data_IF_679723864772
#
_entry.id   IF_679723864772
#
_cell.length_a   1.000
_cell.length_b   1.000
_cell.length_c   1.000
_cell.angle_alpha   90.00
_cell.angle_beta   90.00
_cell.angle_gamma   90.00
#
_symmetry.space_group_name_H-M   'P 1'
#
loop_
_entity.id
_entity.type
_entity.pdbx_description
1 polymer ?
#
# COMPACT_ATOMS: atom_id res chain seq x y z
N UNK A 1 30.43 3.41 12.18
CA UNK A 1 30.32 2.29 11.36
C UNK A 1 30.56 0.60 11.51
N UNK A 2 31.91 0.19 11.33
CA UNK A 2 32.46 -1.14 11.58
C UNK A 2 31.94 -1.32 13.64
N UNK A 3 32.15 -0.79 14.39
CA UNK A 3 32.44 -0.93 15.66
C UNK A 3 30.76 -0.96 15.67
N UNK A 4 29.25 -0.61 15.35
CA UNK A 4 27.96 -0.55 15.31
C UNK A 4 27.92 -2.09 14.47
N UNK A 5 28.63 -2.70 13.75
CA UNK A 5 28.01 -3.66 12.68
C UNK A 5 28.62 -4.83 13.79
N UNK A 6 29.98 -4.40 14.35
CA UNK A 6 30.48 -5.90 15.59
C UNK A 6 29.55 -5.99 16.38
N UNK A 7 28.88 -4.69 17.41
CA UNK A 7 27.83 -4.97 18.39
C UNK A 7 26.80 -5.66 17.90
N UNK A 8 25.91 -5.34 16.57
CA UNK A 8 25.30 -5.99 15.80
C UNK A 8 25.09 -7.27 15.60
N UNK A 9 26.49 -7.64 15.37
CA UNK A 9 26.93 -9.38 14.93
C UNK A 9 27.11 -10.13 16.30
N UNK A 10 27.61 -9.59 17.01
CA UNK A 10 27.52 -10.13 18.64
C UNK A 10 26.36 -10.31 19.66
N UNK A 11 25.36 -9.50 19.07
CA UNK A 11 24.03 -9.75 19.40
C UNK A 11 23.49 -10.83 18.67
N UNK A 12 23.54 -10.88 17.48
CA UNK A 12 22.97 -11.88 16.46
C UNK A 12 23.18 -13.34 17.14
N UNK A 13 24.75 -13.60 17.19
CA UNK A 13 25.52 -14.62 17.49
C UNK A 13 25.02 -14.78 19.16
N UNK A 14 24.88 -14.09 20.33
CA UNK A 14 24.14 -14.56 21.30
C UNK A 14 23.21 -15.02 20.73
N UNK A 15 22.23 -14.13 20.35
CA UNK A 15 20.67 -14.97 20.19
C UNK A 15 20.59 -16.30 19.19
N UNK A 16 21.41 -16.54 18.46
CA UNK A 16 21.83 -17.74 17.86
C UNK A 16 22.08 -18.82 18.68
N UNK A 17 22.82 -18.56 19.32
CA UNK A 17 23.27 -19.55 21.34
C UNK A 17 22.15 -19.72 21.69
N UNK A 18 21.05 -19.20 21.89
CA UNK A 18 19.85 -19.32 22.72
C UNK A 18 18.92 -20.60 22.17
N UNK A 19 19.33 -20.66 20.54
CA UNK A 19 17.85 -21.44 19.83
C UNK A 19 18.53 -23.15 20.01
N UNK A 20 17.91 -24.00 19.85
CA UNK A 20 18.44 -25.76 20.18
C UNK A 20 18.45 -25.67 18.11
N UNK A 21 20.08 -26.50 18.79
CA UNK A 21 20.98 -26.49 17.35
C UNK A 21 20.52 -28.29 16.62
N UNK A 22 19.90 -28.82 17.58
CA UNK A 22 18.80 -29.95 16.91
C UNK A 22 17.87 -30.43 16.36
N UNK A 23 17.27 -29.07 15.18
CA UNK A 23 16.08 -29.19 14.64
C UNK A 23 15.37 -29.05 14.86
N UNK A 24 15.18 -29.21 16.91
CA UNK A 24 13.44 -28.86 16.96
C UNK A 24 12.66 -28.01 16.73
N UNK A 25 11.12 -27.96 16.75
CA UNK A 25 10.34 -26.78 16.07
C UNK A 25 10.55 -26.05 17.22
N UNK A 26 10.66 -24.49 17.13
CA UNK A 26 10.54 -23.24 17.54
C UNK A 26 9.18 -23.05 18.46
N UNK A 27 9.25 -22.94 19.80
CA UNK A 27 7.87 -22.33 19.91
C UNK A 27 7.64 -21.29 18.78
N UNK A 28 5.77 -21.18 18.73
CA UNK A 28 5.07 -20.05 18.24
C UNK A 28 5.29 -18.85 19.18
N UNK A 29 6.03 -18.60 20.12
CA UNK A 29 6.12 -17.44 20.83
C UNK A 29 7.66 -16.75 20.99
N UNK A 30 8.50 -18.17 20.45
CA UNK A 30 10.05 -17.58 20.24
C UNK A 30 10.10 -17.07 18.50
N UNK A 31 9.48 -17.68 17.21
CA UNK A 31 9.14 -17.66 16.77
C UNK A 31 8.70 -16.15 16.19
N UNK A 32 7.96 -15.51 17.01
CA UNK A 32 7.37 -13.80 17.03
C UNK A 32 8.45 -13.38 17.71
N UNK A 33 8.80 -13.63 18.60
CA UNK A 33 10.35 -12.56 19.03
C UNK A 33 11.75 -12.77 17.84
N UNK A 34 12.01 -13.57 17.49
CA UNK A 34 12.79 -13.78 16.35
C UNK A 34 12.51 -12.81 14.93
N UNK A 35 11.34 -12.71 14.77
CA UNK A 35 10.45 -12.12 13.98
C UNK A 35 10.68 -10.49 14.54
N UNK A 36 10.25 -10.06 15.80
CA UNK A 36 10.55 -8.59 16.45
C UNK A 36 11.68 -8.35 16.26
N UNK A 37 13.14 -8.99 16.56
CA UNK A 37 13.94 -8.83 16.75
C UNK A 37 14.80 -8.83 15.11
N UNK A 38 14.51 -9.62 14.41
CA UNK A 38 14.88 -9.41 13.10
C UNK A 38 14.55 -7.86 12.20
N UNK A 39 13.46 -7.29 12.64
CA UNK A 39 12.56 -6.37 11.64
C UNK A 39 13.30 -5.30 12.73
N UNK A 40 13.69 -5.28 14.17
CA UNK A 40 14.42 -4.30 15.04
C UNK A 40 15.65 -4.17 14.23
N UNK A 41 16.98 -4.99 14.06
CA UNK A 41 18.15 -5.33 13.73
C UNK A 41 17.88 -4.30 11.95
N UNK A 42 17.15 -5.40 11.34
CA UNK A 42 16.61 -4.06 9.76
C UNK A 42 15.98 -1.97 10.34
N UNK A 43 15.65 -2.71 10.33
CA UNK A 43 15.58 -1.12 11.44
C UNK A 43 16.39 -0.41 11.49
N UNK A 44 17.81 -0.66 12.66
CA UNK A 44 18.44 -0.21 12.82
C UNK A 44 19.45 -0.10 11.51
N UNK A 45 19.67 -1.25 10.74
CA UNK A 45 20.81 -1.23 9.91
C UNK A 45 20.36 0.25 8.76
N UNK A 46 19.02 0.18 8.05
CA UNK A 46 18.73 0.87 7.51
C UNK A 46 18.43 2.50 7.75
N UNK A 47 18.69 2.64 9.55
CA UNK A 47 18.09 4.19 9.91
C UNK A 47 19.58 5.05 9.63
N UNK A 48 20.81 4.34 9.88
CA UNK A 48 22.06 4.74 9.86
C UNK A 48 22.68 4.62 7.80
N UNK A 49 22.68 4.90 6.97
CA UNK A 49 22.47 4.85 5.65
C UNK A 49 21.82 6.24 5.65
N UNK A 50 22.43 7.27 5.26
CA UNK A 50 21.88 8.52 4.55
C UNK A 50 20.82 8.26 3.31
N UNK A 51 19.29 8.62 3.86
CA UNK A 51 18.17 7.95 2.98
C UNK A 51 18.50 8.28 0.99
N UNK A 52 19.24 7.76 0.89
CA UNK A 52 18.78 6.83 -0.40
C UNK A 52 18.03 5.70 -0.61
N UNK A 53 17.10 5.64 0.11
CA UNK A 53 16.07 4.77 -0.08
C UNK A 53 15.70 4.90 -1.80
N UNK A 54 16.22 3.70 -2.15
CA UNK A 54 15.75 3.35 -3.82
C UNK A 54 14.69 3.35 -3.17
N UNK A 55 13.83 4.26 -4.34
CA UNK A 55 12.14 4.08 -3.96
C UNK A 55 12.16 3.35 -5.01
N UNK A 56 11.82 1.85 -4.27
CA UNK A 56 11.52 0.43 -5.36
C UNK A 56 10.36 1.30 -5.69
N UNK A 57 9.95 0.95 -7.39
CA UNK A 57 8.89 0.66 -8.34
C UNK A 57 8.43 -0.67 -8.80
N UNK A 58 7.51 -0.78 -8.75
CA UNK A 58 6.90 -1.72 -9.55
C UNK A 58 7.14 -1.60 -11.41
N UNK A 59 7.55 -2.51 -11.81
CA UNK A 59 8.47 -2.93 -13.27
C UNK A 59 7.23 -2.20 -14.45
N UNK A 60 6.00 -3.01 -13.80
CA UNK A 60 4.94 -2.50 -15.26
C UNK A 60 4.29 -1.32 -15.31
N UNK A 61 4.06 -1.13 -13.57
CA UNK A 61 3.31 0.62 -13.98
C UNK A 61 4.08 1.59 -13.29
N UNK A 62 5.25 1.21 -12.98
CA UNK A 62 6.18 2.82 -12.43
C UNK A 62 5.65 3.71 -11.37
N UNK A 63 5.06 2.54 -10.21
CA UNK A 63 4.76 3.01 -9.44
C UNK A 63 4.76 2.17 -8.14
N UNK A 64 4.69 3.21 -7.23
CA UNK A 64 5.57 2.32 -5.49
C UNK A 64 5.00 1.15 -5.65
N UNK A 65 5.85 -0.06 -4.87
CA UNK A 65 5.92 -0.91 -4.79
C UNK A 65 5.60 -0.77 -2.95
N UNK A 66 4.96 -1.90 -2.14
CA UNK A 66 4.13 -2.02 -1.19
C UNK A 66 5.23 -1.71 -0.41
N UNK A 67 6.23 -1.95 -0.34
CA UNK A 67 7.36 -1.90 1.23
C UNK A 67 7.13 0.01 0.78
N UNK A 68 7.77 0.13 -0.52
CA UNK A 68 8.24 1.60 -0.46
C UNK A 68 6.48 2.71 0.27
N UNK A 69 5.74 2.37 -0.20
CA UNK A 69 4.18 3.24 0.01
C UNK A 69 4.34 2.77 2.14
N UNK A 70 4.20 1.50 2.81
CA UNK A 70 4.80 1.59 3.66
C UNK A 70 5.41 2.44 4.31
N UNK A 71 6.39 2.80 4.10
CA UNK A 71 7.71 3.84 4.98
C UNK A 71 7.12 4.91 4.42
N UNK A 72 6.82 5.43 3.72
CA UNK A 72 6.11 6.69 3.06
C UNK A 72 4.85 7.20 4.20
N UNK A 73 3.79 6.37 4.00
CA UNK A 73 3.12 6.44 4.82
C UNK A 73 3.53 6.24 6.51
N UNK A 74 4.22 5.50 6.90
CA UNK A 74 4.73 5.57 8.70
C UNK A 74 5.59 7.09 8.24
N UNK A 75 6.31 7.94 7.13
CA UNK A 75 6.50 9.49 7.47
C UNK A 75 5.47 10.31 7.45
N UNK A 76 5.04 9.99 6.43
CA UNK A 76 3.43 10.91 6.37
C UNK A 76 2.68 11.30 8.19
N UNK A 77 2.29 9.87 8.39
CA UNK A 77 1.86 9.81 10.03
C UNK A 77 2.83 10.77 10.61
N UNK A 78 3.90 10.13 10.67
CA UNK A 78 4.91 10.99 11.87
C UNK A 78 5.29 12.08 11.50
N UNK A 79 4.98 13.14 10.59
CA UNK A 79 5.09 14.53 10.03
C UNK A 79 3.87 15.47 10.18
N UNK A 80 2.45 14.75 10.22
CA UNK A 80 1.21 14.81 10.35
C UNK A 80 0.96 15.94 11.21
N UNK A 81 1.96 17.22 10.98
CA UNK A 81 2.05 18.39 12.65
C UNK A 81 0.85 19.49 12.83
N UNK A 82 -0.53 19.55 11.69
CA UNK A 82 -1.37 20.37 11.80
C UNK A 82 -2.41 19.12 12.13
N UNK A 83 -3.28 19.84 13.54
CA UNK A 83 -4.71 19.71 13.91
C UNK A 83 -5.75 19.85 13.16
N UNK A 84 -5.64 19.95 11.90
CA UNK A 84 -6.79 19.72 11.22
C UNK A 84 -6.98 19.23 9.57
N UNK A 85 -5.81 18.56 9.36
CA UNK A 85 -5.30 17.75 8.13
C UNK A 85 -6.19 16.58 8.13
N UNK A 86 -6.96 16.07 7.74
CA UNK A 86 -6.75 14.75 7.39
C UNK A 86 -5.92 13.75 5.96
N UNK A 87 -5.91 12.41 6.54
CA UNK A 87 -5.16 11.56 6.09
C UNK A 87 -6.03 10.38 5.79
N UNK A 88 -6.32 9.96 4.12
CA UNK A 88 -7.15 8.86 4.16
C UNK A 88 -6.41 7.94 3.13
N UNK A 89 -6.63 6.32 3.58
CA UNK A 89 -5.97 5.42 3.02
C UNK A 89 -7.50 5.11 1.81
N UNK A 90 -6.88 4.68 0.43
CA UNK A 90 -8.05 4.03 -0.49
C UNK A 90 -7.18 2.78 -1.28
N UNK A 91 -7.77 1.53 -0.36
CA UNK A 91 -7.83 0.12 -1.19
C UNK A 91 -8.56 -0.19 -2.39
N UNK A 92 -7.90 -0.43 -3.71
CA UNK A 92 -8.74 -0.18 -4.82
C UNK A 92 -8.18 -1.77 -5.22
N UNK A 93 -9.42 -2.15 -5.63
CA UNK A 93 -9.33 -4.06 -6.19
C UNK A 93 -10.15 -3.87 -7.64
N UNK A 94 -9.75 -4.24 -8.82
CA UNK A 94 -9.99 -3.98 -10.28
C UNK A 94 -11.10 -5.01 -10.59
N UNK A 95 -12.21 -4.37 -10.11
CA UNK A 95 -13.60 -5.51 -10.77
C UNK A 95 -13.43 -6.33 -12.26
N UNK A 96 -13.30 -7.69 -12.38
CA UNK A 96 -13.32 -8.52 -13.32
C UNK A 96 -11.85 -8.45 -13.94
N UNK A 97 -10.99 -7.79 -13.45
CA UNK A 97 -9.71 -7.81 -14.08
C UNK A 97 -9.45 -9.52 -14.70
N UNK A 98 -9.40 -10.41 -13.50
CA UNK A 98 -9.36 -12.05 -14.21
C UNK A 98 -9.98 -12.46 -15.53
N UNK A 99 -11.33 -11.72 -16.01
CA UNK A 99 -12.04 -11.84 -17.00
C UNK A 99 -11.36 -11.56 -18.42
N UNK A 100 -10.86 -9.93 -18.44
CA UNK A 100 -9.47 -9.48 -19.03
C UNK A 100 -8.75 -10.38 -19.64
N UNK A 101 -7.84 -10.84 -18.42
CA UNK A 101 -6.72 -12.25 -18.49
C UNK A 101 -7.38 -13.48 -19.49
N UNK A 102 -8.19 -13.84 -18.70
CA UNK A 102 -8.98 -14.98 -19.23
C UNK A 102 -9.49 -15.39 -20.53
N UNK A 103 -9.81 -13.94 -21.34
CA UNK A 103 -10.35 -13.63 -22.83
C UNK A 103 -9.50 -13.17 -23.67
N UNK A 104 -8.34 -12.10 -23.02
CA UNK A 104 -7.39 -11.16 -23.83
C UNK A 104 -6.43 -11.61 -23.96
N UNK A 105 -5.75 -12.35 -22.56
CA UNK A 105 -4.59 -13.15 -22.20
C UNK A 105 -3.82 -12.08 -21.40
N UNK A 106 -2.61 -12.41 -20.88
CA UNK A 106 -1.81 -11.46 -19.88
C UNK A 106 -1.17 -10.34 -20.15
N UNK A 107 -0.96 -10.54 -21.44
CA UNK A 107 -0.28 -9.01 -22.04
C UNK A 107 -1.44 -7.62 -22.17
N UNK A 108 -2.60 -8.27 -23.01
CA UNK A 108 -3.37 -7.12 -22.49
C UNK A 108 -4.22 -6.71 -21.42
N UNK A 109 -3.76 -8.12 -20.22
CA UNK A 109 -4.01 -7.54 -18.67
C UNK A 109 -2.77 -6.29 -17.94
N UNK A 110 -1.59 -6.50 -18.76
CA UNK A 110 -0.89 -6.13 -17.97
C UNK A 110 -0.72 -4.35 -18.89
N UNK A 111 -1.07 -4.21 -20.06
CA UNK A 111 -1.41 -3.02 -20.44
C UNK A 111 -2.60 -2.29 -19.85
N UNK A 112 -3.63 -2.90 -19.79
CA UNK A 112 -4.58 -2.34 -18.85
C UNK A 112 -4.24 -1.62 -17.21
N UNK A 113 -3.46 -2.88 -16.32
CA UNK A 113 -3.07 -2.07 -15.48
C UNK A 113 -1.78 -1.00 -15.36
N UNK A 114 -1.22 -1.38 -16.52
CA UNK A 114 -0.39 0.16 -16.82
C UNK A 114 -1.32 1.27 -17.06
N UNK A 115 -2.16 1.21 -17.64
CA UNK A 115 -3.32 2.20 -18.09
C UNK A 115 -3.91 2.77 -16.62
N UNK A 116 -4.73 2.11 -16.00
CA UNK A 116 -5.12 2.04 -14.95
C UNK A 116 -4.11 2.99 -13.58
N UNK A 117 -2.80 2.37 -13.54
CA UNK A 117 -2.01 3.27 -12.87
C UNK A 117 -1.54 4.71 -13.60
N UNK A 118 -1.87 5.00 -14.95
CA UNK A 118 -1.88 6.53 -15.19
C UNK A 118 -2.79 6.85 -15.15
N UNK A 119 -4.14 6.47 -15.27
CA UNK A 119 -5.66 7.17 -14.85
C UNK A 119 -5.70 7.42 -13.34
N UNK A 120 -4.65 6.77 -12.66
CA UNK A 120 -4.94 6.80 -11.04
C UNK A 120 -3.77 8.29 -10.79
N UNK A 121 -2.94 7.92 -11.32
CA UNK A 121 -1.42 8.92 -11.01
C UNK A 121 -2.18 10.62 -11.82
N UNK A 122 -2.93 10.10 -12.93
CA UNK A 122 -3.34 11.60 -12.99
C UNK A 122 -4.90 12.10 -12.38
N UNK A 123 -5.11 11.48 -11.60
CA UNK A 123 -6.52 11.75 -10.65
C UNK A 123 -5.86 12.24 -9.33
N UNK A 124 -4.66 12.21 -8.56
CA UNK A 124 -4.35 12.17 -7.53
C UNK A 124 -2.93 13.97 -7.73
N UNK A 125 -2.74 14.11 -6.56
CA UNK A 125 -1.73 15.21 -6.00
C UNK A 125 -0.17 14.77 -6.11
N UNK A 126 0.66 15.55 -6.29
CA UNK A 126 1.93 15.20 -5.99
C UNK A 126 2.42 14.55 -4.80
N UNK A 127 1.88 15.46 -4.01
CA UNK A 127 1.86 14.88 -2.25
C UNK A 127 1.30 13.51 -2.26
N UNK A 128 0.17 12.98 -2.71
CA UNK A 128 -0.68 11.83 -2.72
C UNK A 128 0.54 10.49 -2.95
N UNK A 129 0.41 9.36 -2.30
CA UNK A 129 0.86 8.59 -2.86
C UNK A 129 0.21 7.37 -3.34
N UNK A 130 1.17 7.13 -4.74
CA UNK A 130 0.14 5.85 -5.49
C UNK A 130 1.11 4.67 -5.45
N UNK A 131 0.44 3.40 -4.98
CA UNK A 131 1.37 1.96 -4.71
C UNK A 131 0.49 1.03 -5.66
N UNK A 132 1.23 0.09 -6.52
CA UNK A 132 0.31 -0.95 -6.72
C UNK A 132 1.02 -2.19 -5.54
N UNK A 133 0.01 -2.70 -5.11
CA UNK A 133 -0.19 -3.29 -4.30
C UNK A 133 0.57 -4.96 -4.27
N UNK A 134 -0.29 -5.37 -5.20
CA UNK A 134 -0.14 -6.51 -6.23
C UNK A 134 -1.08 -7.20 -6.80
N UNK A 135 -1.24 -7.43 -7.97
CA UNK A 135 -2.13 -8.09 -8.93
C UNK A 135 -2.61 -7.25 -9.36
N UNK A 136 -4.13 -7.24 -9.37
CA UNK A 136 -4.95 -5.90 -9.55
C UNK A 136 -5.32 -5.58 -8.45
N UNK A 137 -4.81 -4.83 -7.46
CA UNK A 137 -5.12 -4.12 -6.14
C UNK A 137 -3.81 -2.81 -6.33
N UNK A 138 -4.55 -1.65 -5.79
CA UNK A 138 -3.93 -0.40 -5.36
C UNK A 138 -4.08 -0.02 -4.51
N UNK A 139 -3.26 1.07 -3.94
CA UNK A 139 -3.53 1.88 -2.86
C UNK A 139 -2.82 3.17 -2.96
N UNK A 140 -4.14 3.92 -2.18
CA UNK A 140 -3.90 5.58 -2.57
C UNK A 140 -3.66 5.80 -1.19
N UNK A 141 -3.09 6.95 -0.83
CA UNK A 141 -2.51 7.80 0.34
C UNK A 141 -3.18 8.92 -0.10
N UNK A 142 -4.26 9.45 0.61
CA UNK A 142 -4.26 10.87 0.11
C UNK A 142 -3.97 11.94 1.55
N UNK A 143 -3.48 12.74 0.88
CA UNK A 143 -2.81 13.43 2.15
C UNK A 143 -3.15 14.66 2.58
N UNK A 144 -3.16 15.68 3.45
CA UNK A 144 -3.45 17.19 3.87
C UNK A 144 -5.01 17.66 3.43
N UNK A 145 -6.04 16.75 3.81
CA UNK A 145 -6.82 17.07 3.12
C UNK A 145 -7.85 17.83 4.69
N UNK A 146 -8.59 19.03 4.16
CA UNK A 146 -8.82 19.92 5.17
C UNK A 146 -10.41 20.01 5.21
N UNK A 147 -11.45 18.74 5.07
CA UNK A 147 -12.45 18.46 5.60
C UNK A 147 -13.20 17.07 4.63
N UNK A 148 -13.72 16.50 5.78
CA UNK A 148 -14.34 14.85 5.29
C UNK A 148 -15.20 14.31 4.11
N UNK A 149 -16.19 15.45 3.79
CA UNK A 149 -16.53 15.46 2.37
C UNK A 149 -15.90 15.62 0.92
N UNK A 150 -14.09 15.84 1.27
CA UNK A 150 -13.24 15.80 0.23
C UNK A 150 -12.74 14.43 -0.20
N UNK A 151 -12.84 13.86 0.91
CA UNK A 151 -12.75 12.41 0.60
C UNK A 151 -13.40 11.57 0.35
N UNK A 152 -15.05 11.66 0.14
CA UNK A 152 -15.77 11.22 -0.52
C UNK A 152 -15.46 12.00 -2.33
N UNK A 153 -15.40 13.08 -2.31
CA UNK A 153 -15.19 13.22 -3.62
C UNK A 153 -13.94 12.90 -4.27
N UNK A 154 -12.68 12.91 -3.58
CA UNK A 154 -11.19 12.05 -3.40
C UNK A 154 -11.64 11.00 -4.32
N UNK A 155 -12.73 9.95 -3.58
CA UNK A 155 -12.61 8.73 -3.82
C UNK A 155 -13.50 8.44 -5.11
N UNK A 156 -14.69 9.24 -5.27
CA UNK A 156 -15.61 9.02 -6.40
C UNK A 156 -14.25 9.66 -7.45
N UNK A 157 -13.68 10.47 -7.38
CA UNK A 157 -12.79 11.04 -8.76
C UNK A 157 -11.70 9.57 -9.05
N UNK A 158 -11.06 9.00 -8.18
CA UNK A 158 -10.76 7.75 -8.21
C UNK A 158 -11.18 6.44 -9.11
N UNK A 159 -12.64 6.38 -8.66
CA UNK A 159 -13.10 5.32 -9.06
C UNK A 159 -14.02 5.77 -10.67
N UNK A 160 -14.09 7.09 -10.92
CA UNK A 160 -14.49 7.77 -12.36
C UNK A 160 -13.37 7.96 -13.05
N UNK A 161 -12.71 7.43 -12.72
CA UNK A 161 -11.02 7.70 -13.18
C UNK A 161 -10.72 6.06 -14.08
N UNK A 162 -10.44 4.98 -13.51
CA UNK A 162 -10.34 3.70 -13.17
C UNK A 162 -11.95 2.93 -14.63
N UNK A 163 -13.48 3.58 -14.10
CA UNK A 163 -14.66 3.34 -15.34
C UNK A 163 -14.30 3.87 -16.18
N UNK A 164 -13.51 5.03 -16.51
CA UNK A 164 -13.52 5.06 -17.54
C UNK A 164 -12.90 4.10 -19.27
N UNK A 165 -13.60 4.82 -20.06
CA UNK A 165 -13.11 2.94 -21.25
C UNK A 165 -11.76 3.23 -21.37
N UNK A 166 -10.57 2.01 -21.28
CA UNK A 166 -9.33 2.20 -21.64
C UNK A 166 -9.10 1.57 -23.08
N UNK A 167 -8.82 2.78 -23.90
CA UNK A 167 -8.21 2.25 -25.10
C UNK A 167 -6.56 1.71 -25.21
N UNK A 168 -6.76 0.66 -25.74
CA UNK A 168 -5.45 -0.27 -25.60
C UNK A 168 -4.94 -0.14 -27.42
N UNK A 169 -3.51 0.10 -27.38
CA UNK A 169 -3.03 0.41 -28.56
C UNK A 169 -2.57 -1.37 -28.99
N UNK A 170 -2.99 -1.91 -29.40
CA UNK A 170 -2.85 -3.59 -30.11
C UNK A 170 -3.10 -3.59 -31.81
N UNK A 171 -3.04 -4.22 -32.21
CA UNK A 171 -2.92 -4.55 -33.78
C UNK A 171 -4.48 -4.27 -34.20
N UNK A 172 -5.16 -4.67 -33.13
CA UNK A 172 -6.94 -4.35 -33.62
C UNK A 172 -7.36 -3.05 -32.45
N UNK A 173 -8.18 -2.44 -32.86
CA UNK A 173 -7.99 -1.02 -31.71
C UNK A 173 -9.39 -1.84 -30.81
N UNK A 174 -8.48 -2.09 -29.04
CA UNK A 174 -9.31 -2.56 -28.39
C UNK A 174 -9.55 -1.73 -26.94
N UNK A 175 -10.89 -1.22 -26.88
CA UNK A 175 -11.30 -0.91 -25.96
C UNK A 175 -12.00 -2.25 -24.43
N UNK A 176 -11.55 -1.72 -23.43
CA UNK A 176 -11.45 -2.44 -22.18
C UNK A 176 -12.86 -1.68 -21.06
N UNK A 177 -13.90 -2.08 -20.19
CA UNK A 177 -14.49 -1.55 -19.46
C UNK A 177 -14.26 -2.08 -18.06
N UNK A 178 -13.45 -1.31 -17.25
CA UNK A 178 -13.26 -1.86 -15.55
C UNK A 178 -14.05 -0.81 -15.05
N UNK A 179 -14.45 -1.84 -13.66
CA UNK A 179 -14.81 -1.30 -12.69
C UNK A 179 -13.93 -1.25 -11.28
N UNK A 180 -14.05 -1.06 -10.58
CA UNK A 180 -13.25 -0.66 -9.03
C UNK A 180 -14.25 -0.92 -7.83
N UNK A 181 -13.87 -1.64 -7.05
CA UNK A 181 -13.93 -1.86 -5.52
C UNK A 181 -13.16 -0.87 -4.69
N UNK A 182 -13.45 0.08 -4.06
CA UNK A 182 -12.70 0.77 -3.66
C UNK A 182 -13.23 1.06 -1.69
N UNK A 183 -12.35 0.88 -0.66
CA UNK A 183 -12.60 0.84 0.33
C UNK A 183 -11.61 1.65 0.94
N UNK A 184 -12.25 2.99 1.93
CA UNK A 184 -11.40 4.14 2.54
C UNK A 184 -11.44 4.21 3.98
N UNK A 185 -10.58 4.20 4.58
CA UNK A 185 -10.04 4.34 6.00
C UNK A 185 -9.49 5.70 5.93
N UNK A 186 -9.85 6.26 7.26
CA UNK A 186 -9.77 7.69 7.18
C UNK A 186 -9.29 7.70 8.22
N UNK A 187 -8.15 8.83 8.83
CA UNK A 187 -7.58 9.37 9.86
C UNK A 187 -7.77 10.70 9.64
N UNK A 188 -8.42 11.54 11.09
CA UNK A 188 -8.67 13.08 11.51
C UNK A 188 -7.51 13.21 12.42
N UNK A 189 -6.83 14.46 12.12
CA UNK A 189 -5.85 14.90 13.41
C UNK A 189 -6.31 14.51 14.90
N UNK A 190 -6.45 13.45 15.29
CA UNK A 190 -6.70 13.04 16.42
C UNK A 190 -5.93 13.62 18.39
N UNK A 191 -7.20 14.15 18.95
CA UNK A 191 -7.29 14.19 20.15
C UNK A 191 -6.52 12.89 21.11
N UNK A 192 -5.99 12.28 20.11
CA UNK A 192 -5.59 10.63 20.07
C UNK A 192 -4.02 10.54 20.50
N UNK A 193 -3.02 10.46 21.55
CA UNK A 193 -1.41 10.50 21.76
C UNK A 193 -1.66 9.15 21.23
N UNK A 194 -2.30 8.17 20.73
CA UNK A 194 -2.29 6.50 20.16
C UNK A 194 -1.18 7.24 19.15
N UNK A 195 -0.16 6.08 18.79
CA UNK A 195 0.32 5.92 17.52
C UNK A 195 -0.96 5.35 16.34
N UNK A 196 -0.67 6.06 15.94
CA UNK A 196 -1.78 5.12 14.13
C UNK A 196 -0.45 4.17 13.45
N UNK A 197 -1.36 3.12 13.96
CA UNK A 197 -0.24 2.08 12.81
C UNK A 197 -0.49 2.09 11.30
N UNK A 198 0.28 2.17 10.30
CA UNK A 198 0.11 2.47 9.34
C UNK A 198 -0.55 0.77 7.88
N UNK A 199 -0.45 -0.34 8.75
CA UNK A 199 -0.79 -1.32 8.67
C UNK A 199 -2.11 -1.47 9.37
N UNK A 200 -2.63 -0.71 10.27
CA UNK A 200 -4.42 -0.91 10.57
C UNK A 200 -4.86 -0.22 9.61
N UNK A 201 -4.04 1.13 9.36
CA UNK A 201 -5.38 2.10 8.21
C UNK A 201 -5.15 0.99 6.98
N UNK A 202 -4.44 0.39 6.46
CA UNK A 202 -4.37 -0.38 4.90
C UNK A 202 -5.59 -1.33 5.83
N UNK A 203 -5.45 -1.84 6.63
CA UNK A 203 -6.31 -3.61 6.97
C UNK A 203 -7.78 -2.62 6.98
N UNK A 204 -7.99 -1.52 7.78
CA UNK A 204 -9.40 -1.46 7.44
C UNK A 204 -9.63 -0.69 6.17
N UNK A 205 -8.66 -0.17 5.47
CA UNK A 205 -9.94 0.59 4.15
C UNK A 205 -9.85 -1.36 3.57
N UNK A 206 -8.72 -2.23 3.69
CA UNK A 206 -8.81 -3.39 2.54
C UNK A 206 -10.49 -4.07 3.18
N UNK A 207 -10.45 -4.11 4.17
CA UNK A 207 -11.70 -4.15 5.03
C UNK A 207 -13.34 -3.68 4.14
N UNK A 208 -12.77 -2.22 4.30
CA UNK A 208 -14.36 -1.71 3.90
C UNK A 208 -14.25 -1.96 2.15
N UNK A 209 -12.98 -2.07 1.51
CA UNK A 209 -13.33 -2.43 -0.04
C UNK A 209 -13.77 -4.30 0.20
N UNK A 210 -13.51 -5.14 0.55
CA UNK A 210 -14.05 -6.29 0.40
C UNK A 210 -15.80 -6.00 0.86
N UNK A 211 -16.01 -4.97 1.75
CA UNK A 211 -17.57 -4.70 1.65
C UNK A 211 -17.83 -4.65 0.24
N UNK A 212 -17.31 -3.13 -0.01
CA UNK A 212 -17.53 -2.83 -1.52
C UNK A 212 -18.26 -3.84 -2.69
N UNK A 213 -17.00 -4.84 -2.40
CA UNK A 213 -17.30 -6.25 -3.57
C UNK A 213 -18.63 -6.56 -2.95
N UNK A 214 -19.07 -7.09 -1.72
CA UNK A 214 -19.95 -7.79 -1.41
C UNK A 214 -21.50 -7.44 -1.58
N UNK A 215 -21.42 -5.58 -1.47
CA UNK A 215 -22.65 -4.95 -2.09
C UNK A 215 -22.56 -4.15 -3.39
N UNK A 216 -21.84 -5.48 -4.32
CA UNK A 216 -22.44 -5.21 -5.80
C UNK A 216 -21.18 -4.61 -6.53
N UNK A 217 -20.05 -4.65 -6.09
CA UNK A 217 -19.16 -3.88 -6.55
C UNK A 217 -18.94 -2.41 -7.21
N UNK A 218 -18.15 -1.60 -7.58
CA UNK A 218 -17.91 -0.84 -8.74
C UNK A 218 -18.57 0.32 -7.73
N UNK A 219 -18.12 0.77 -6.72
CA UNK A 219 -18.31 1.22 -5.51
C UNK A 219 -17.46 1.63 -4.53
N UNK A 220 -17.34 2.51 -3.61
CA UNK A 220 -16.80 3.24 -2.67
C UNK A 220 -17.41 2.57 -1.12
N UNK A 221 -16.99 2.00 -0.38
CA UNK A 221 -17.37 1.99 1.35
C UNK A 221 -16.24 2.69 2.19
N UNK A 222 -16.22 3.32 3.42
CA UNK A 222 -15.89 3.95 3.79
C UNK A 222 -15.78 3.37 5.43
N UNK A 223 -14.67 2.75 6.22
CA UNK A 223 -14.58 1.94 7.13
C UNK A 223 -14.98 3.39 8.48
N UNK A 224 -15.85 2.22 9.19
CA UNK A 224 -16.61 3.38 10.43
C UNK A 224 -15.55 3.18 11.98
#
# INVERSE_FOLDING_TARGET
MLKQFQNLFEQLQKLAQQFPQDGSTLEVDQNRQLTRLQRHILRELLEDQPSYSLIARDELTGLLVRSSLLERLEQALASQNSRDSILAVCFIDLDGFKQINDQHGHAIGDQALSLVGQCLQNSIRSDDLLCRWGGDEFVVVLQNIDRQESVEHLADRLLSAISQPLRLSADEPLTLFLGASIGVSVIKPAISLEKVDALALIENADQAMYEAKRAGKNRIEIAV
#
